data_IF_142079741417
#
_entry.id   IF_142079741417
#
_cell.length_a   1.000
_cell.length_b   1.000
_cell.length_c   1.000
_cell.angle_alpha   90.00
_cell.angle_beta   90.00
_cell.angle_gamma   90.00
#
_symmetry.space_group_name_H-M   'P 1'
#
loop_
_entity.id
_entity.type
_entity.pdbx_description
1 polymer ?
#
# COMPACT_ATOMS: atom_id res chain seq x y z
N UNK A 1 -0.69 18.17 2.14
CA UNK A 1 -1.53 17.30 2.08
C UNK A 1 -0.72 15.96 1.53
N UNK A 2 0.38 15.14 1.98
CA UNK A 2 0.83 14.19 0.72
C UNK A 2 0.24 12.90 0.26
N UNK A 3 0.19 12.55 -0.30
CA UNK A 3 -0.41 11.17 -0.95
C UNK A 3 0.41 10.64 -1.98
N UNK A 4 0.64 9.03 -2.06
CA UNK A 4 1.06 7.78 -2.47
C UNK A 4 0.16 6.99 -3.25
N UNK A 5 0.57 6.74 -4.62
CA UNK A 5 -0.04 5.59 -5.16
C UNK A 5 1.25 4.62 -5.37
N UNK A 6 0.80 3.84 -5.09
CA UNK A 6 1.23 2.47 -5.27
C UNK A 6 0.38 1.48 -6.25
N UNK A 7 1.16 0.81 -7.52
CA UNK A 7 1.13 0.32 -8.40
C UNK A 7 1.70 -1.60 -8.12
N UNK A 8 1.32 -2.62 -7.98
CA UNK A 8 1.69 -3.84 -8.18
C UNK A 8 1.38 -4.84 -9.10
N UNK A 9 1.49 -5.17 -10.20
CA UNK A 9 1.06 -6.18 -11.47
C UNK A 9 1.21 -7.51 -11.23
N UNK A 10 2.06 -7.83 -9.88
CA UNK A 10 1.98 -9.45 -9.96
C UNK A 10 1.83 -9.46 -8.12
N UNK A 11 1.48 -10.93 -8.24
CA UNK A 11 1.29 -11.51 -6.36
C UNK A 11 2.36 -11.01 -5.86
N UNK A 12 3.47 -10.80 -6.56
CA UNK A 12 4.90 -10.72 -5.65
C UNK A 12 4.88 -9.47 -5.33
N UNK A 13 4.87 -8.62 -5.97
CA UNK A 13 4.08 -6.71 -5.75
C UNK A 13 3.37 -7.06 -5.09
N UNK A 14 1.86 -7.67 -4.90
CA UNK A 14 1.19 -7.11 -3.71
C UNK A 14 1.49 -7.74 -2.49
N UNK A 15 1.99 -8.64 -2.32
CA UNK A 15 2.72 -8.77 -1.04
C UNK A 15 3.55 -8.06 -0.44
N UNK A 16 4.64 -7.63 -1.27
CA UNK A 16 5.86 -6.47 -0.79
C UNK A 16 4.88 -5.08 -0.77
N UNK A 17 4.40 -4.64 -1.58
CA UNK A 17 3.45 -3.64 -1.46
C UNK A 17 2.60 -3.37 -0.41
N UNK A 18 1.74 -4.57 0.01
CA UNK A 18 0.90 -4.59 1.31
C UNK A 18 1.92 -4.50 2.64
N UNK A 19 3.45 -5.02 2.48
CA UNK A 19 3.88 -4.79 3.81
C UNK A 19 4.47 -3.39 4.22
N UNK A 20 4.85 -2.76 2.88
CA UNK A 20 5.02 -1.02 2.75
C UNK A 20 4.03 -0.52 3.16
N UNK A 21 2.46 -0.43 2.74
CA UNK A 21 1.78 0.05 3.77
C UNK A 21 1.22 -0.10 4.48
N UNK A 22 1.77 -1.10 5.73
CA UNK A 22 1.30 -1.10 6.62
C UNK A 22 2.33 -0.04 7.34
N UNK A 23 3.78 -0.79 7.15
CA UNK A 23 4.73 0.22 7.73
C UNK A 23 4.14 1.72 7.72
N UNK A 24 4.20 2.29 6.45
CA UNK A 24 3.84 3.57 6.60
C UNK A 24 2.77 4.17 7.25
N UNK A 25 1.75 2.68 6.84
CA UNK A 25 0.54 3.78 8.54
C UNK A 25 1.17 3.86 9.77
N UNK A 26 1.78 2.88 10.00
CA UNK A 26 2.35 3.36 11.52
C UNK A 26 3.28 4.54 11.24
N UNK A 27 4.36 4.44 10.36
CA UNK A 27 5.64 5.45 10.36
C UNK A 27 4.39 7.10 10.07
N UNK A 28 3.87 6.85 9.04
CA UNK A 28 2.82 8.33 8.69
C UNK A 28 1.41 8.04 8.93
N UNK A 29 0.81 7.87 9.64
CA UNK A 29 -0.83 7.92 10.05
C UNK A 29 -1.50 9.12 8.96
N UNK A 30 -1.38 9.83 8.71
CA UNK A 30 -1.73 11.74 7.67
C UNK A 30 -1.15 11.13 6.87
N UNK A 31 -0.76 10.63 5.92
CA UNK A 31 -0.51 9.83 4.81
C UNK A 31 -1.33 8.96 3.64
N UNK A 32 -1.98 10.07 3.21
CA UNK A 32 -3.16 9.12 2.45
C UNK A 32 -2.67 8.15 0.78
N UNK A 33 -3.13 6.84 1.41
CA UNK A 33 -2.03 5.97 0.14
C UNK A 33 -3.61 5.36 -0.51
N UNK A 34 -3.17 5.43 -2.01
CA UNK A 34 -3.93 4.98 -2.95
C UNK A 34 -3.20 3.59 -3.74
N UNK A 35 -4.00 2.78 -4.10
CA UNK A 35 -3.09 1.91 -4.86
C UNK A 35 -4.35 0.92 -5.98
N UNK A 36 -3.17 0.42 -6.84
CA UNK A 36 -3.81 -0.67 -7.67
C UNK A 36 -2.74 -2.14 -7.36
N UNK A 37 -4.02 -2.81 -6.92
CA UNK A 37 -2.79 -3.85 -6.22
C UNK A 37 -3.91 -5.55 -6.61
N UNK A 38 -3.26 -6.70 -5.60
CA UNK A 38 -4.18 -7.71 -5.10
C UNK A 38 -4.48 -7.55 -4.19
N UNK A 39 -4.97 -9.30 -3.73
CA UNK A 39 -6.14 -8.41 -2.08
C UNK A 39 -4.89 -8.31 -0.87
N UNK A 40 -3.63 -8.58 -1.01
CA UNK A 40 -2.68 -8.17 0.26
C UNK A 40 -2.91 -6.77 0.17
N UNK A 41 -2.57 -6.02 -0.60
CA UNK A 41 -2.76 -4.36 -0.70
C UNK A 41 -3.85 -4.23 -0.02
N UNK A 42 -5.46 -4.92 -1.09
CA UNK A 42 -6.65 -4.06 -0.56
C UNK A 42 -7.36 -4.57 0.82
N UNK A 43 -6.18 -5.58 1.75
CA UNK A 43 -6.67 -5.84 3.41
C UNK A 43 -5.97 -4.36 3.89
N UNK A 44 -5.89 -3.35 3.90
CA UNK A 44 -4.93 -2.52 4.38
C UNK A 44 -5.61 -0.85 3.66
N UNK A 45 -6.14 -1.04 2.53
CA UNK A 45 -6.85 0.00 1.81
C UNK A 45 -8.46 0.42 2.89
#
# INVERSE_FOLDING_TARGET
MNSLFILAGERSGDRHGAGVMEELHRLAPGLRIHGLGGGEMHALS
#
